data_IF_046488504350
#
_entry.id   IF_046488504350
#
_cell.length_a   1.000
_cell.length_b   1.000
_cell.length_c   1.000
_cell.angle_alpha   90.00
_cell.angle_beta   90.00
_cell.angle_gamma   90.00
#
_symmetry.space_group_name_H-M   'P 1'
#
loop_
_entity.id
_entity.type
_entity.pdbx_description
1 polymer ?
#
# COMPACT_ATOMS: atom_id res chain seq x y z
N UNK A 1 -6.42 5.22 7.81
CA UNK A 1 -6.41 5.12 6.01
C UNK A 1 -5.03 3.90 6.16
N UNK A 2 -5.42 3.12 5.17
CA UNK A 2 -4.36 2.19 4.94
C UNK A 2 -3.57 2.75 3.23
N UNK A 3 -2.21 2.28 3.78
CA UNK A 3 -0.98 2.97 2.84
C UNK A 3 -0.10 1.73 1.67
N UNK A 4 -0.87 2.10 0.51
CA UNK A 4 -0.26 0.79 -0.62
C UNK A 4 1.51 0.82 -0.26
N UNK A 5 2.20 0.22 -0.92
CA UNK A 5 3.61 0.05 -0.89
C UNK A 5 3.89 0.98 -1.77
N UNK A 6 3.68 2.06 -2.93
CA UNK A 6 4.16 2.68 -3.31
C UNK A 6 4.13 3.94 -2.90
N UNK A 7 3.06 4.38 -2.03
CA UNK A 7 2.98 5.65 -1.11
C UNK A 7 4.21 5.32 0.37
N UNK A 8 4.26 4.22 0.46
CA UNK A 8 5.35 4.23 1.19
C UNK A 8 6.69 4.61 1.10
N UNK A 9 6.53 3.88 -0.85
CA UNK A 9 7.92 4.35 -1.52
C UNK A 9 8.15 5.59 -1.87
N UNK A 10 7.07 6.52 -1.76
CA UNK A 10 6.94 8.06 -2.54
C UNK A 10 6.91 8.71 -0.55
N UNK A 11 7.31 8.37 0.20
CA UNK A 11 7.33 9.16 1.58
C UNK A 11 9.02 8.65 1.90
N UNK A 12 9.84 7.32 1.08
CA UNK A 12 11.14 7.41 1.28
C UNK A 12 11.81 8.11 0.14
N UNK A 13 11.08 8.57 -0.90
CA UNK A 13 11.35 9.11 -2.10
C UNK A 13 12.33 8.21 -3.29
N UNK A 14 11.66 7.08 -3.09
CA UNK A 14 11.98 5.95 -4.06
C UNK A 14 11.33 6.03 -5.65
N UNK A 15 10.62 7.18 -5.58
CA UNK A 15 10.00 7.31 -6.86
C UNK A 15 10.16 8.93 -6.98
N UNK A 16 11.00 9.80 -7.28
CA UNK A 16 11.49 10.70 -7.14
C UNK A 16 10.98 11.80 -5.69
N UNK A 17 11.62 12.98 -6.26
CA UNK A 17 11.15 13.67 -5.23
C UNK A 17 10.07 14.74 -5.40
N UNK A 18 9.28 14.77 -6.58
CA UNK A 18 7.58 15.35 -6.41
C UNK A 18 6.88 14.78 -5.65
N UNK A 19 7.30 13.43 -5.74
CA UNK A 19 5.94 11.80 -5.39
C UNK A 19 6.51 12.25 -3.48
N UNK A 20 7.72 12.06 -3.17
CA UNK A 20 7.78 12.60 -2.00
C UNK A 20 7.36 14.16 -1.35
N UNK A 21 7.68 15.02 -1.99
CA UNK A 21 7.47 15.88 -1.05
C UNK A 21 5.49 15.96 -1.22
N UNK A 22 4.88 15.67 -1.95
CA UNK A 22 2.96 15.39 -2.17
C UNK A 22 3.06 14.17 -0.96
N UNK A 23 3.78 13.07 -0.57
CA UNK A 23 3.72 12.16 -0.06
C UNK A 23 3.92 12.44 1.87
N UNK A 24 5.11 13.70 1.84
CA UNK A 24 5.28 14.39 3.02
C UNK A 24 4.15 15.46 3.40
N UNK A 25 3.67 16.35 2.70
CA UNK A 25 2.41 16.77 2.56
C UNK A 25 1.01 16.07 3.61
N UNK A 26 1.03 15.43 2.39
CA UNK A 26 0.00 14.30 3.63
C UNK A 26 0.05 13.94 4.78
N UNK A 27 1.27 13.35 5.26
CA UNK A 27 1.84 13.04 6.40
C UNK A 27 1.60 14.30 7.24
N UNK A 28 2.08 15.33 6.87
CA UNK A 28 2.23 16.41 7.83
C UNK A 28 0.97 16.91 8.14
N UNK A 29 0.20 17.22 6.96
CA UNK A 29 -1.58 17.16 7.05
C UNK A 29 -2.33 16.20 8.29
N UNK A 30 -1.72 15.10 7.76
CA UNK A 30 -2.47 13.96 9.00
C UNK A 30 -2.15 14.45 10.29
N UNK A 31 -0.81 14.95 10.91
CA UNK A 31 -0.50 15.23 12.17
C UNK A 31 -1.03 16.72 12.37
N UNK A 32 -1.45 17.50 11.60
CA UNK A 32 -1.63 18.61 11.80
C UNK A 32 -3.85 18.45 12.59
N UNK A 33 -4.65 17.69 11.27
CA UNK A 33 -5.60 16.70 11.65
C UNK A 33 -5.49 16.34 13.22
N UNK A 34 -4.55 15.56 13.45
CA UNK A 34 -4.86 14.64 14.47
C UNK A 34 -4.45 15.63 15.52
N UNK A 35 -3.80 16.69 15.70
CA UNK A 35 -3.56 17.58 16.40
C UNK A 35 -4.53 18.61 16.90
N UNK A 36 -5.13 18.78 16.31
CA UNK A 36 -6.31 19.98 16.65
C UNK A 36 -7.78 19.08 16.72
N UNK A 37 -7.88 17.91 16.48
CA UNK A 37 -9.12 16.94 17.12
C UNK A 37 -9.48 17.16 18.60
N UNK A 38 -10.24 18.35 18.52
CA UNK A 38 -10.98 17.88 20.03
C UNK A 38 -11.66 16.89 20.42
N UNK A 39 -12.41 16.15 19.43
CA UNK A 39 -12.87 14.92 19.33
C UNK A 39 -12.66 13.74 19.99
N UNK A 40 -10.89 13.44 20.22
CA UNK A 40 -10.02 12.44 20.11
C UNK A 40 -10.76 11.65 18.73
N UNK A 41 -11.17 11.92 17.67
CA UNK A 41 -10.91 11.46 16.53
C UNK A 41 -9.95 11.40 15.77
N UNK A 42 -8.42 10.38 15.15
CA UNK A 42 -7.37 10.65 14.78
C UNK A 42 -7.74 9.97 13.61
N UNK A 43 -6.72 10.21 12.82
CA UNK A 43 -6.41 9.03 11.65
C UNK A 43 -5.35 8.55 11.62
N UNK A 44 -5.70 7.21 11.90
CA UNK A 44 -5.02 6.20 12.09
C UNK A 44 -4.07 6.03 10.37
N UNK A 45 -2.67 5.85 10.22
CA UNK A 45 -2.04 5.33 8.80
C UNK A 45 -1.62 4.07 9.42
N UNK A 46 -1.85 2.98 8.72
CA UNK A 46 -1.56 2.24 8.81
C UNK A 46 -1.11 1.09 7.14
N UNK A 47 -0.57 -0.14 7.23
CA UNK A 47 -0.25 -1.02 6.24
C UNK A 47 -0.75 -2.40 6.36
N UNK A 48 -1.34 -3.21 5.60
CA UNK A 48 -1.33 -4.26 5.37
C UNK A 48 0.01 -5.29 5.89
N UNK A 49 0.15 -6.20 6.74
CA UNK A 49 1.21 -7.69 6.43
C UNK A 49 1.19 -7.92 4.92
N UNK A 50 0.63 -8.14 3.88
CA UNK A 50 1.00 -8.31 2.61
C UNK A 50 2.11 -7.00 1.86
N UNK A 51 1.66 -5.73 2.23
CA UNK A 51 2.60 -4.70 2.02
C UNK A 51 3.83 -4.38 2.59
N UNK A 52 4.12 -5.14 3.75
CA UNK A 52 5.04 -5.25 4.09
C UNK A 52 6.42 -6.53 3.50
N UNK A 53 5.63 -7.62 3.07
CA UNK A 53 6.08 -8.61 2.09
C UNK A 53 6.69 -8.16 0.89
N UNK A 54 5.63 -7.70 0.65
CA UNK A 54 6.12 -6.75 -1.13
C UNK A 54 7.41 -5.66 -0.52
N UNK A 55 7.22 -4.93 0.22
CA UNK A 55 8.21 -4.02 0.46
C UNK A 55 9.51 -4.87 0.81
N UNK A 56 9.67 -6.10 2.00
CA UNK A 56 10.91 -6.98 2.07
C UNK A 56 11.19 -8.07 0.26
N UNK A 57 10.20 -7.99 -0.75
CA UNK A 57 10.61 -9.01 -1.76
C UNK A 57 11.30 -7.42 -2.78
N UNK A 58 11.07 -6.55 -2.57
CA UNK A 58 11.65 -5.52 -3.22
C UNK A 58 13.29 -5.18 -2.53
N UNK A 59 13.60 -4.97 -1.66
CA UNK A 59 14.86 -5.55 -0.91
C UNK A 59 15.78 -6.69 -1.42
N UNK A 60 15.21 -7.70 -1.45
CA UNK A 60 15.37 -8.84 -1.87
C UNK A 60 16.11 -9.29 -3.40
N UNK A 61 15.37 -8.44 -4.08
CA UNK A 61 15.24 -8.36 -5.55
C UNK A 61 16.18 -7.71 -5.43
N UNK A 62 16.73 -6.59 -4.80
CA UNK A 62 17.18 -5.43 -5.15
C UNK A 62 19.06 -6.31 -4.49
N UNK A 63 18.76 -7.14 -3.55
CA UNK A 63 20.10 -7.69 -3.65
C UNK A 63 20.38 -8.18 -4.22
N UNK A 64 19.73 -9.10 -5.39
CA UNK A 64 20.09 -10.09 -6.02
C UNK A 64 20.98 -9.33 -7.42
N UNK A 65 19.98 -8.45 -7.77
CA UNK A 65 20.59 -7.23 -8.74
C UNK A 65 21.87 -7.04 -8.33
N UNK A 66 22.20 -6.15 -7.02
CA UNK A 66 23.24 -5.71 -6.81
C UNK A 66 24.48 -6.85 -6.64
N UNK A 67 24.26 -8.41 -6.20
CA UNK A 67 25.08 -9.36 -6.07
C UNK A 67 25.78 -9.87 -7.55
N UNK A 68 24.34 -10.22 -8.23
CA UNK A 68 24.69 -10.69 -10.11
C UNK A 68 25.38 -9.06 -10.79
N UNK A 69 25.39 -7.96 -10.54
CA UNK A 69 25.81 -6.80 -11.11
C UNK A 69 24.51 -7.06 -12.22
N UNK A 70 23.01 -6.86 -12.21
CA UNK A 70 22.48 -7.20 -13.61
C UNK A 70 21.90 -5.71 -13.42
N UNK A 71 21.79 -6.05 -15.27
CA UNK A 71 21.17 -4.07 -15.69
C UNK A 71 19.52 -3.88 -15.02
N UNK A 72 19.68 -2.79 -14.59
CA UNK A 72 18.37 -2.22 -13.69
C UNK A 72 17.53 -2.09 -15.39
N UNK A 73 16.13 -2.13 -14.81
CA UNK A 73 14.93 -1.26 -16.06
C UNK A 73 14.13 -0.43 -15.16
N UNK A 74 14.91 0.79 -15.83
CA UNK A 74 14.77 2.27 -15.90
C UNK A 74 13.50 2.21 -15.23
N UNK A 75 12.81 1.89 -15.90
CA UNK A 75 11.13 2.05 -15.71
C UNK A 75 10.38 1.49 -14.18
N UNK A 76 11.07 0.91 -13.78
CA UNK A 76 11.08 0.91 -12.30
C UNK A 76 12.32 1.72 -11.32
N UNK A 77 11.31 2.74 -11.25
CA UNK A 77 11.47 4.09 -10.59
C UNK A 77 11.91 3.63 -8.86
N UNK A 78 11.37 2.87 -8.54
CA UNK A 78 11.58 2.55 -6.83
C UNK A 78 12.85 1.45 -6.62
N UNK A 79 13.00 0.54 -7.52
CA UNK A 79 14.50 -0.25 -7.37
C UNK A 79 16.00 0.57 -8.08
N UNK A 80 15.37 1.78 -9.26
CA UNK A 80 16.33 2.35 -9.41
C UNK A 80 16.72 3.37 -8.01
N UNK A 81 16.07 4.24 -7.46
CA UNK A 81 16.31 4.54 -5.65
C UNK A 81 16.64 3.98 -4.89
N UNK A 82 16.43 3.01 -4.70
CA UNK A 82 16.54 1.97 -3.67
C UNK A 82 18.02 1.42 -3.89
N UNK A 83 18.50 1.31 -5.36
CA UNK A 83 19.98 0.76 -5.51
C UNK A 83 20.59 2.28 -5.78
N UNK A 84 20.18 2.99 -5.76
CA UNK A 84 21.05 4.51 -5.87
C UNK A 84 22.55 4.59 -4.55
N UNK A 85 23.14 4.53 -4.79
CA UNK A 85 24.50 5.12 -3.74
C UNK A 85 24.83 4.20 -2.95
N UNK A 86 24.15 2.87 -3.12
CA UNK A 86 24.91 1.22 -2.81
C UNK A 86 25.78 0.69 -3.08
N UNK A 87 27.09 0.50 -2.01
CA UNK A 87 28.45 -0.07 -2.04
C UNK A 87 28.06 -1.23 -2.05
N UNK A 88 27.56 -1.82 -0.92
CA UNK A 88 27.43 -3.13 -0.18
C UNK A 88 26.36 -3.29 0.17
N UNK A 89 25.69 -4.87 0.46
CA UNK A 89 24.60 -5.26 1.25
C UNK A 89 24.40 -4.80 2.49
N UNK A 90 25.32 -4.09 3.35
CA UNK A 90 25.18 -3.43 4.56
C UNK A 90 23.92 -2.10 3.94
N UNK A 91 24.32 -1.38 3.10
CA UNK A 91 23.91 -0.31 2.64
C UNK A 91 22.14 -0.60 2.57
N UNK A 92 21.70 -2.00 1.54
CA UNK A 92 20.49 -2.00 1.54
C UNK A 92 20.15 -2.63 2.70
N UNK A 93 20.27 -2.91 3.61
CA UNK A 93 20.09 -3.30 4.70
C UNK A 93 19.43 -2.36 5.87
N UNK A 94 20.24 -1.18 6.19
CA UNK A 94 20.25 0.13 6.34
C UNK A 94 19.10 0.39 5.72
N UNK A 95 19.16 0.48 4.48
CA UNK A 95 17.64 1.68 3.79
C UNK A 95 16.62 0.69 4.07
N UNK A 96 16.50 -0.51 4.14
CA UNK A 96 15.30 -1.53 4.37
C UNK A 96 15.37 -0.84 6.09
N UNK A 97 15.96 -1.06 6.58
CA UNK A 97 15.85 -0.48 8.12
C UNK A 97 15.29 1.04 8.68
N UNK A 98 16.09 2.20 8.00
CA UNK A 98 15.32 3.28 7.75
C UNK A 98 13.81 3.64 7.33
N UNK A 99 13.78 2.44 6.15
CA UNK A 99 12.28 2.83 5.83
C UNK A 99 11.61 1.65 6.92
N UNK A 100 11.68 1.05 7.85
CA UNK A 100 10.65 0.61 9.05
C UNK A 100 10.54 1.80 10.09
N UNK A 101 11.95 2.04 10.24
CA UNK A 101 12.46 3.06 11.59
C UNK A 101 11.04 4.46 11.12
N UNK A 102 11.35 4.65 9.49
CA UNK A 102 10.66 5.94 9.51
C UNK A 102 9.42 5.53 9.38
N UNK A 103 8.54 4.32 9.14
CA UNK A 103 7.30 4.68 9.66
C UNK A 103 7.20 4.35 10.78
N UNK A 104 7.94 3.74 11.48
CA UNK A 104 7.43 3.52 13.40
C UNK A 104 7.27 5.01 13.56
N UNK A 105 8.23 5.68 13.54
CA UNK A 105 8.42 7.33 14.43
C UNK A 105 7.31 7.98 13.66
N UNK A 106 6.73 7.52 12.83
CA UNK A 106 5.92 8.61 12.41
C UNK A 106 4.16 8.11 12.61
N UNK A 107 3.96 6.98 13.20
CA UNK A 107 3.30 6.26 13.58
C UNK A 107 2.37 5.29 12.62
N UNK A 108 2.95 4.92 11.75
CA UNK A 108 2.35 4.03 10.30
C UNK A 108 2.78 2.97 10.85
N UNK A 109 1.61 2.28 11.27
CA UNK A 109 1.90 0.93 11.60
C UNK A 109 1.29 -0.29 11.18
N UNK A 110 1.76 -1.73 11.35
CA UNK A 110 1.51 -2.82 10.40
C UNK A 110 -0.26 -2.85 11.06
N UNK A 111 -0.81 -3.19 10.30
CA UNK A 111 -2.04 -4.07 10.94
C UNK A 111 -2.09 -5.13 10.91
N UNK A 112 -2.31 -5.44 12.28
CA UNK A 112 -2.05 -7.10 13.09
C UNK A 112 -3.71 -7.82 12.65
N UNK A 113 -4.77 -7.29 12.13
CA UNK A 113 -5.97 -7.48 12.55
C UNK A 113 -5.87 -8.60 11.27
N UNK A 114 -5.98 -9.98 11.27
CA UNK A 114 -5.84 -10.96 10.87
C UNK A 114 -7.48 -11.40 10.02
N UNK A 115 -7.81 -10.85 8.85
CA UNK A 115 -9.11 -10.99 8.46
C UNK A 115 -9.40 -12.29 7.82
N UNK A 116 -9.99 -13.04 8.86
CA UNK A 116 -10.67 -14.39 7.93
C UNK A 116 -11.82 -14.31 6.93
N UNK A 117 -11.59 -14.27 5.41
CA UNK A 117 -12.51 -14.16 4.27
C UNK A 117 -13.50 -14.94 4.46
N UNK A 118 -13.09 -16.71 4.85
CA UNK A 118 -13.91 -17.21 5.35
C UNK A 118 -15.00 -17.64 6.63
N UNK A 119 -14.60 -17.06 7.24
CA UNK A 119 -15.44 -16.92 8.63
C UNK A 119 -17.18 -16.57 7.93
N UNK A 120 -18.11 -17.11 8.07
CA UNK A 120 -19.66 -16.93 8.16
C UNK A 120 -19.95 -15.46 8.58
N UNK A 121 -20.01 -14.54 8.81
CA UNK A 121 -19.94 -13.17 9.38
C UNK A 121 -19.27 -12.50 8.40
N UNK A 122 -18.28 -12.98 7.31
CA UNK A 122 -17.50 -12.09 6.64
C UNK A 122 -17.80 -12.24 5.21
N UNK A 123 -18.25 -13.84 5.07
CA UNK A 123 -19.11 -14.28 3.59
C UNK A 123 -19.79 -12.89 3.42
N UNK A 124 -20.53 -12.49 3.74
CA UNK A 124 -21.09 -11.49 2.81
C UNK A 124 -20.87 -10.26 2.77
N UNK A 125 -19.43 -9.75 3.03
CA UNK A 125 -18.58 -8.71 2.48
C UNK A 125 -17.81 -9.17 1.49
N UNK A 126 -17.70 -10.48 1.08
CA UNK A 126 -16.48 -10.75 0.12
C UNK A 126 -17.05 -11.18 -1.30
N UNK A 127 -16.07 -9.98 -1.76
CA UNK A 127 -16.82 -9.02 -3.22
C UNK A 127 -15.70 -10.33 -3.98
N UNK A 128 -14.74 -11.23 -3.52
CA UNK A 128 -13.73 -12.05 -4.74
C UNK A 128 -14.90 -13.01 -4.64
N UNK A 129 -14.95 -13.01 -6.19
CA UNK A 129 -15.42 -14.58 -6.91
C UNK A 129 -14.29 -14.91 -8.21
N UNK A 130 -14.71 -15.99 -8.59
CA UNK A 130 -13.79 -16.70 -9.84
C UNK A 130 -14.44 -15.94 -11.05
N UNK A 131 -15.64 -15.03 -11.32
CA UNK A 131 -16.19 -14.75 -12.35
C UNK A 131 -15.44 -13.09 -12.60
N UNK A 132 -15.39 -12.39 -11.18
CA UNK A 132 -14.53 -11.24 -11.10
C UNK A 132 -13.11 -11.09 -11.04
N UNK A 133 -12.67 -12.32 -10.22
CA UNK A 133 -11.01 -12.53 -10.53
C UNK A 133 -10.64 -12.80 -12.22
N UNK A 134 -11.53 -12.87 -13.37
CA UNK A 134 -11.46 -13.49 -15.15
C UNK A 134 -11.65 -12.37 -15.30
N UNK A 135 -13.15 -11.18 -14.62
CA UNK A 135 -13.82 -10.46 -15.52
C UNK A 135 -12.26 -9.16 -15.28
N UNK A 136 -11.70 -8.87 -14.22
CA UNK A 136 -10.79 -7.74 -13.80
C UNK A 136 -9.36 -7.85 -14.79
N UNK A 137 -9.01 -9.63 -14.75
CA UNK A 137 -7.85 -9.55 -15.62
C UNK A 137 -8.46 -9.62 -16.79
N UNK A 138 -9.24 -9.78 -17.32
CA UNK A 138 -9.62 -9.48 -19.37
C UNK A 138 -10.00 -8.19 -19.63
N UNK A 139 -11.23 -7.20 -18.54
CA UNK A 139 -11.47 -6.29 -18.89
C UNK A 139 -10.16 -4.92 -18.73
N UNK A 140 -9.52 -5.38 -17.97
CA UNK A 140 -7.97 -4.40 -17.57
C UNK A 140 -6.64 -4.68 -17.88
N UNK A 141 -6.89 -6.00 -18.36
CA UNK A 141 -5.67 -6.86 -18.67
C UNK A 141 -4.75 -6.79 -17.51
N UNK A 142 -4.85 -6.84 -16.56
CA UNK A 142 -4.22 -6.89 -15.13
C UNK A 142 -3.63 -8.47 -15.38
N UNK A 143 -2.57 -8.81 -15.05
CA UNK A 143 -1.87 -9.90 -14.54
C UNK A 143 -2.00 -10.17 -12.85
N UNK A 144 -2.13 -11.16 -12.46
CA UNK A 144 -2.47 -11.64 -10.82
C UNK A 144 -3.19 -10.06 -10.07
N UNK A 145 -4.34 -10.09 -10.30
CA UNK A 145 -5.11 -9.21 -9.80
C UNK A 145 -5.64 -9.25 -8.67
N UNK A 146 -5.39 -10.80 -8.49
CA UNK A 146 -5.74 -11.37 -7.06
C UNK A 146 -5.58 -10.36 -5.64
N UNK A 147 -4.23 -9.89 -5.48
CA UNK A 147 -3.34 -9.37 -4.45
C UNK A 147 -3.86 -8.05 -4.45
N UNK A 148 -4.84 -7.38 -5.76
CA UNK A 148 -5.44 -6.28 -5.67
C UNK A 148 -6.77 -6.32 -5.06
N UNK A 149 -7.45 -7.56 -5.18
CA UNK A 149 -8.65 -7.83 -4.78
C UNK A 149 -8.90 -8.41 -3.61
N UNK A 150 -7.76 -9.02 -3.02
CA UNK A 150 -7.60 -9.70 -1.89
C UNK A 150 -7.48 -8.10 -0.82
N UNK A 151 -6.86 -7.18 -1.19
CA UNK A 151 -6.92 -5.75 -0.66
C UNK A 151 -8.36 -5.28 -0.34
N UNK A 152 -8.90 -5.37 -1.42
CA UNK A 152 -10.41 -4.12 -1.43
C UNK A 152 -11.19 -5.10 -0.53
N UNK A 153 -11.02 -6.57 -0.82
CA UNK A 153 -11.35 -7.47 -0.21
C UNK A 153 -11.55 -7.22 1.62
N UNK A 154 -10.29 -7.04 2.08
CA UNK A 154 -10.14 -6.50 3.38
C UNK A 154 -10.78 -5.37 3.72
N UNK A 155 -10.45 -4.24 2.67
CA UNK A 155 -10.98 -2.99 3.36
C UNK A 155 -12.97 -3.22 3.35
N UNK A 156 -13.62 -3.96 2.24
CA UNK A 156 -14.86 -4.45 2.19
C UNK A 156 -15.43 -4.82 3.26
N UNK A 157 -15.04 -5.57 3.81
CA UNK A 157 -14.64 -6.78 5.04
C UNK A 157 -15.00 -5.61 6.42
N UNK A 158 -14.15 -4.92 6.31
CA UNK A 158 -13.47 -3.96 7.81
C UNK A 158 -14.76 -2.41 7.35
N UNK A 159 -15.06 -1.79 6.41
CA UNK A 159 -16.16 -1.10 6.25
C UNK A 159 -17.54 -2.28 6.80
N UNK A 160 -17.80 -3.37 6.32
CA UNK A 160 -19.36 -4.04 6.65
C UNK A 160 -20.68 -3.52 6.27
N UNK A 161 -20.19 -2.76 5.21
CA UNK A 161 -21.11 -2.18 3.74
C UNK A 161 -21.89 -0.77 4.42
N UNK A 162 -20.75 -0.31 5.21
CA UNK A 162 -21.01 1.05 5.66
C UNK A 162 -20.99 1.79 4.35
N UNK A 163 -22.08 2.55 3.87
CA UNK A 163 -21.82 3.24 2.47
C UNK A 163 -22.26 4.48 2.79
N UNK A 164 -20.92 5.40 3.80
CA UNK A 164 -21.60 6.42 4.45
C UNK A 164 -21.18 7.55 3.16
N UNK A 165 -22.14 8.63 2.92
CA UNK A 165 -22.00 9.44 1.81
C UNK A 165 -21.19 10.24 1.67
N UNK A 166 -21.09 10.77 3.67
CA UNK A 166 -19.82 11.47 3.43
C UNK A 166 -18.56 10.93 4.15
N UNK A 167 -17.58 11.89 3.15
CA UNK A 167 -16.29 10.80 3.11
C UNK A 167 -15.33 11.25 4.71
N UNK A 168 -15.73 12.07 5.52
CA UNK A 168 -15.89 12.26 6.86
C UNK A 168 -15.87 11.26 7.73
N UNK A 169 -16.96 10.60 7.59
CA UNK A 169 -17.68 9.27 8.22
C UNK A 169 -16.75 8.18 7.54
N UNK A 170 -16.66 7.74 6.65
CA UNK A 170 -15.98 6.83 5.86
C UNK A 170 -14.28 6.16 7.00
N UNK A 171 -14.22 5.23 7.46
CA UNK A 171 -13.24 4.43 8.80
C UNK A 171 -12.28 3.97 8.40
N UNK A 172 -12.42 3.31 7.02
CA UNK A 172 -11.55 2.89 6.27
C UNK A 172 -11.20 2.87 4.59
N UNK A 173 -9.95 3.83 4.41
CA UNK A 173 -9.33 4.58 3.07
C UNK A 173 -8.50 3.42 2.87
N UNK A 174 -8.62 3.32 1.65
CA UNK A 174 -7.09 2.72 0.92
C UNK A 174 -6.75 4.19 0.29
N UNK A 175 -5.07 4.46 0.02
CA UNK A 175 -4.90 5.07 -0.38
C UNK A 175 -3.65 4.57 -1.14
N UNK A 176 -3.95 4.69 -2.33
CA UNK A 176 -2.69 3.65 -3.58
C UNK A 176 -2.29 4.58 -4.91
N UNK A 177 -1.16 4.50 -5.02
CA UNK A 177 -0.45 5.31 -6.58
C UNK A 177 -0.57 4.39 -7.29
N UNK A 178 -0.88 3.02 -7.49
CA UNK A 178 -0.63 2.27 -8.08
C UNK A 178 -1.97 2.49 -9.04
N UNK A 179 -1.94 2.54 -10.67
CA UNK A 179 -2.32 2.62 -11.72
C UNK A 179 -3.32 0.82 -11.83
N UNK A 180 -2.58 0.45 -12.19
CA UNK A 180 -3.47 -1.09 -11.86
C UNK A 180 -4.67 -1.00 -10.74
N UNK A 181 -4.06 -0.44 -9.60
CA UNK A 181 -5.06 -0.61 -8.42
C UNK A 181 -6.56 0.30 -8.72
N UNK A 182 -6.11 1.36 -9.24
CA UNK A 182 -7.09 2.81 -9.26
C UNK A 182 -7.87 1.72 -10.54
N UNK A 183 -7.11 1.58 -11.45
CA UNK A 183 -8.33 0.90 -12.53
C UNK A 183 -9.21 -0.16 -12.09
N UNK A 184 -8.59 -1.65 -11.37
CA UNK A 184 -9.49 -1.88 -10.84
C UNK A 184 -10.66 -1.19 -9.69
N UNK A 185 -10.28 -0.52 -9.00
CA UNK A 185 -10.91 0.08 -8.12
C UNK A 185 -12.49 0.86 -9.09
N UNK A 186 -11.95 1.23 -10.29
CA UNK A 186 -13.42 2.18 -11.03
C UNK A 186 -13.91 0.77 -12.01
N UNK A 187 -13.98 -0.71 -11.25
CA UNK A 187 -14.61 -1.58 -12.52
C UNK A 187 -15.82 -1.80 -12.17
N UNK A 188 -16.53 -1.83 -12.60
CA UNK A 188 -18.16 -1.81 -12.30
C UNK A 188 -18.46 -3.38 -11.58
N UNK A 189 -17.78 -4.12 -12.11
CA UNK A 189 -17.81 -5.54 -11.66
C UNK A 189 -17.55 -5.56 -9.70
N UNK A 190 -16.79 -4.49 -9.50
CA UNK A 190 -16.39 -4.15 -8.10
C UNK A 190 -16.67 -3.61 -7.15
N UNK A 191 -17.59 -2.85 -7.91
CA UNK A 191 -18.79 -1.72 -7.31
C UNK A 191 -20.40 -2.22 -6.86
#
# INVERSE_FOLDING_TARGET
>A
IFLDTEIIFHLMGYNGEIYKDIAHDFLKFTKEINSKSAQKKYIKLQYFPEVKSEIEGFFTKAKHIFERNESLNPRVTAMVDILKDVKSQSDLLNKKSDLFTFLSRNGIEENSITIDVTKSENYEFNIISQEVIQEVNTSLGIDNCESILETFNKISILRRNSNEENFENVRYILLSGNSKTLRAAFNTSIN
#
